data_IF_432948617320
#
_entry.id   IF_432948617320
#
_cell.length_a   1.000
_cell.length_b   1.000
_cell.length_c   1.000
_cell.angle_alpha   90.00
_cell.angle_beta   90.00
_cell.angle_gamma   90.00
#
_symmetry.space_group_name_H-M   'P 1'
#
loop_
_entity.id
_entity.type
_entity.pdbx_description
1 polymer ?
#
# COMPACT_ATOMS: atom_id res chain seq x y z
N UNK A 1 -3.63 22.28 -10.27
CA UNK A 1 -4.66 20.96 -9.34
C UNK A 1 -3.85 19.62 -9.78
N UNK A 2 -2.85 18.91 -8.85
CA UNK A 2 -2.63 18.04 -9.63
C UNK A 2 -3.56 16.73 -9.71
N UNK A 3 -3.79 16.29 -10.92
CA UNK A 3 -4.51 15.04 -11.25
C UNK A 3 -3.80 14.08 -10.57
N UNK A 4 -4.52 12.73 -10.35
CA UNK A 4 -3.97 11.71 -9.83
C UNK A 4 -4.14 10.88 -10.83
N UNK A 5 -3.13 10.39 -11.16
CA UNK A 5 -2.60 9.39 -12.14
C UNK A 5 -3.59 8.00 -12.24
N UNK A 6 -3.87 7.40 -11.79
CA UNK A 6 -4.80 6.19 -11.05
C UNK A 6 -6.65 6.81 -11.07
N UNK A 7 -6.88 6.17 -12.22
CA UNK A 7 -8.42 5.77 -12.54
C UNK A 7 -8.96 5.26 -11.17
N UNK A 8 -10.38 5.47 -11.19
CA UNK A 8 -11.16 5.00 -10.01
C UNK A 8 -11.06 3.14 -10.49
N UNK A 9 -10.75 3.10 -11.60
CA UNK A 9 -10.95 1.39 -12.05
C UNK A 9 -9.42 0.63 -11.48
N UNK A 10 -8.26 1.86 -11.88
CA UNK A 10 -7.47 1.20 -11.46
C UNK A 10 -6.88 1.24 -9.96
N UNK A 11 -7.20 2.00 -9.09
CA UNK A 11 -7.22 1.97 -7.42
C UNK A 11 -8.23 0.50 -7.53
N UNK A 12 -9.51 0.31 -7.64
CA UNK A 12 -10.22 -0.75 -7.36
C UNK A 12 -9.37 -2.32 -7.66
N UNK A 13 -8.76 -1.90 -9.15
CA UNK A 13 -8.40 -3.35 -9.04
C UNK A 13 -6.66 -3.71 -8.50
N UNK A 14 -5.98 -2.55 -8.05
CA UNK A 14 -4.82 -2.51 -7.57
C UNK A 14 -5.18 -3.01 -6.18
N UNK A 15 -5.91 -2.21 -5.18
CA UNK A 15 -6.55 -2.77 -4.09
C UNK A 15 -7.38 -4.13 -4.05
N UNK A 16 -7.93 -4.35 -4.81
CA UNK A 16 -8.89 -5.68 -4.89
C UNK A 16 -7.64 -6.71 -5.01
N UNK A 17 -6.67 -6.56 -5.59
CA UNK A 17 -5.37 -7.41 -5.94
C UNK A 17 -4.61 -7.56 -4.70
N UNK A 18 -4.34 -6.25 -4.27
CA UNK A 18 -3.28 -6.60 -2.81
C UNK A 18 -3.97 -7.10 -1.70
N UNK A 19 -5.28 -6.80 -1.53
CA UNK A 19 -6.39 -7.89 -0.43
C UNK A 19 -6.52 -9.20 -0.73
N UNK A 20 -6.28 -9.47 -2.25
CA UNK A 20 -6.66 -10.65 -2.32
C UNK A 20 -5.45 -11.75 -2.33
N UNK A 21 -4.67 -11.66 -2.48
CA UNK A 21 -3.45 -12.41 -3.04
C UNK A 21 -1.95 -11.84 -2.33
N UNK A 22 -1.72 -10.62 -1.60
CA UNK A 22 -0.98 -9.72 -0.74
C UNK A 22 -1.00 -9.53 0.19
N UNK A 23 -1.64 -10.07 1.36
CA UNK A 23 -2.30 -9.88 2.61
C UNK A 23 -0.46 -10.02 3.19
N UNK A 24 0.22 -10.39 3.10
CA UNK A 24 1.50 -10.47 3.53
C UNK A 24 2.05 -9.22 3.54
N UNK A 25 2.19 -8.89 2.03
CA UNK A 25 2.93 -7.44 1.84
C UNK A 25 2.46 -6.55 2.84
N UNK A 26 0.96 -6.51 2.72
CA UNK A 26 0.45 -5.27 3.66
C UNK A 26 0.66 -5.34 5.39
N UNK A 27 1.13 -6.54 5.50
CA UNK A 27 0.91 -6.30 7.19
C UNK A 27 3.10 -5.77 7.50
N UNK A 28 3.53 -6.21 6.28
CA UNK A 28 5.04 -5.65 5.97
C UNK A 28 5.06 -4.01 6.03
N UNK A 29 4.08 -4.05 5.19
CA UNK A 29 4.06 -2.55 4.99
C UNK A 29 3.96 -1.57 6.42
N UNK A 30 3.12 -2.19 7.53
CA UNK A 30 2.96 -1.82 8.49
C UNK A 30 4.29 -1.78 9.32
N UNK A 31 4.95 -2.39 9.31
CA UNK A 31 6.34 -2.86 9.91
C UNK A 31 7.23 -1.83 9.28
N UNK A 32 7.18 -1.61 7.88
CA UNK A 32 7.82 -0.34 8.05
C UNK A 32 7.55 1.11 8.47
N UNK A 33 6.49 0.96 8.92
CA UNK A 33 5.97 2.53 9.32
C UNK A 33 6.29 2.62 10.86
N UNK A 34 6.68 1.28 11.30
CA UNK A 34 7.07 0.96 12.69
C UNK A 34 6.41 0.10 13.51
N UNK A 35 5.01 -0.15 12.69
CA UNK A 35 3.82 -0.69 13.54
C UNK A 35 4.33 -2.21 13.67
N UNK A 36 5.39 -2.54 14.39
CA UNK A 36 5.79 -3.58 14.55
C UNK A 36 4.97 -4.88 15.03
N UNK A 37 4.08 -4.48 16.04
CA UNK A 37 3.09 -5.83 16.65
C UNK A 37 2.51 -5.77 15.97
N UNK A 38 1.64 -5.74 14.73
CA UNK A 38 1.09 -5.62 13.74
C UNK A 38 1.52 -7.37 12.67
N UNK A 39 0.59 -8.37 13.08
CA UNK A 39 0.85 -9.73 12.69
C UNK A 39 -0.07 -10.08 11.21
N UNK A 40 0.16 -11.47 10.84
CA UNK A 40 -1.16 -11.84 9.84
C UNK A 40 -2.22 -11.95 10.60
N UNK A 41 -2.41 -11.83 11.76
CA UNK A 41 -3.35 -12.11 12.56
C UNK A 41 -4.70 -10.58 12.81
N UNK A 42 -4.18 -10.02 12.60
CA UNK A 42 -4.42 -8.56 12.72
C UNK A 42 -5.19 -8.16 10.93
N UNK A 43 -6.37 -7.29 11.41
CA UNK A 43 -7.16 -6.99 9.90
C UNK A 43 -6.43 -6.06 8.96
N UNK A 44 -5.70 -6.30 8.08
CA UNK A 44 -4.99 -5.12 7.67
C UNK A 44 -5.51 -5.16 5.95
N UNK A 45 -5.56 -4.20 5.59
CA UNK A 45 -6.35 -3.89 4.15
C UNK A 45 -6.03 -2.96 3.57
N UNK A 46 -5.80 -2.71 2.41
CA UNK A 46 -5.43 -1.56 0.83
C UNK A 46 -6.27 -0.94 1.09
N UNK A 47 -6.77 0.27 1.29
CA UNK A 47 -7.85 0.83 1.30
C UNK A 47 -7.71 1.67 0.16
N UNK A 48 -6.75 2.55 -0.39
CA UNK A 48 -6.70 3.16 -1.63
C UNK A 48 -5.21 3.67 -1.89
N UNK A 49 -5.11 3.90 -2.87
CA UNK A 49 -4.29 4.38 -3.26
C UNK A 49 -3.94 5.23 -4.42
N UNK A 50 -2.79 6.71 -4.40
CA UNK A 50 -1.94 7.23 -5.60
C UNK A 50 -1.23 7.45 -5.97
N UNK A 51 -0.27 8.72 -6.56
CA UNK A 51 1.13 8.92 -6.74
C UNK A 51 1.74 9.56 -5.85
N UNK A 52 1.32 9.56 -4.74
CA UNK A 52 2.08 9.94 -3.54
C UNK A 52 2.25 8.83 -2.30
N UNK A 53 1.17 7.45 -2.26
CA UNK A 53 1.33 6.49 -1.53
C UNK A 53 -0.13 5.74 -1.71
N UNK A 54 -0.14 5.54 -0.41
CA UNK A 54 -1.37 4.78 0.04
C UNK A 54 -1.59 4.28 1.01
N UNK A 55 -3.19 4.12 0.91
CA UNK A 55 -3.81 3.94 2.39
C UNK A 55 -4.16 2.68 2.95
N UNK A 56 -3.48 2.37 4.11
CA UNK A 56 -4.32 0.94 5.19
C UNK A 56 -5.01 1.43 5.97
N UNK A 57 -5.87 0.08 5.99
CA UNK A 57 -6.83 -0.14 7.32
C UNK A 57 -6.55 -1.00 8.29
N UNK A 58 -6.21 -0.49 9.85
CA UNK A 58 -5.15 -1.36 10.14
C UNK A 58 -6.39 -1.64 11.58
N UNK A 59 -6.99 -2.80 11.69
CA UNK A 59 -8.15 -3.07 12.30
C UNK A 59 -9.39 -2.03 13.16
N UNK A 60 -8.96 -1.26 11.22
CA UNK A 60 -10.68 -0.55 11.58
C UNK A 60 -9.89 0.90 11.43
N UNK A 61 -8.72 1.47 11.35
CA UNK A 61 -8.05 2.52 11.82
C UNK A 61 -7.14 3.26 10.43
N UNK A 62 -7.54 4.30 9.82
CA UNK A 62 -7.06 4.66 8.43
C UNK A 62 -5.44 5.04 8.60
N UNK A 63 -4.61 4.62 8.30
CA UNK A 63 -3.19 4.87 8.16
C UNK A 63 -2.48 4.94 6.46
N UNK A 64 -1.89 6.43 6.77
CA UNK A 64 -1.42 6.68 5.56
C UNK A 64 0.02 6.15 5.51
N UNK A 65 0.61 5.63 3.97
CA UNK A 65 1.75 4.88 3.88
C UNK A 65 2.41 6.31 2.72
N UNK A 66 3.27 7.56 3.22
CA UNK A 66 3.79 8.29 1.95
C UNK A 66 4.91 7.50 1.42
N UNK A 67 5.12 7.21 0.02
CA UNK A 67 6.39 7.98 -0.43
C UNK A 67 7.31 8.08 -0.88
N UNK A 68 8.59 7.99 -0.53
CA UNK A 68 9.53 8.74 -0.41
C UNK A 68 9.32 9.80 -1.94
N UNK A 69 9.03 9.38 -3.10
CA UNK A 69 9.13 8.97 -4.69
C UNK A 69 7.98 9.10 -5.01
N UNK A 70 7.24 10.02 -5.24
CA UNK A 70 5.85 9.80 -5.83
C UNK A 70 6.08 9.29 -7.50
N UNK A 71 5.00 8.74 -7.47
CA UNK A 71 4.71 7.56 -8.87
C UNK A 71 4.62 8.76 -9.91
N UNK A 72 4.93 8.73 -11.14
CA UNK A 72 4.63 9.42 -12.24
C UNK A 72 3.97 8.81 -13.47
N UNK A 73 3.58 6.75 -13.52
CA UNK A 73 2.71 6.40 -14.15
C UNK A 73 2.16 4.97 -13.45
N UNK A 74 0.97 4.63 -14.08
CA UNK A 74 0.17 3.84 -13.49
C UNK A 74 1.28 2.53 -13.25
N UNK A 75 2.15 2.16 -14.51
CA UNK A 75 2.14 0.90 -14.75
C UNK A 75 3.43 0.40 -13.70
N UNK A 76 4.27 2.06 -12.71
CA UNK A 76 5.43 1.84 -11.42
C UNK A 76 4.60 1.18 -10.51
N UNK A 77 3.47 0.66 -10.33
CA UNK A 77 2.73 0.84 -8.76
C UNK A 77 3.40 -0.71 -8.35
N UNK A 78 3.16 -1.13 -9.62
CA UNK A 78 3.83 -3.24 -9.36
C UNK A 78 5.27 -3.08 -8.70
N UNK A 79 6.11 -2.12 -9.42
CA UNK A 79 7.30 -2.22 -9.07
C UNK A 79 7.39 -1.65 -7.60
N UNK A 80 6.93 -0.66 -7.49
CA UNK A 80 7.09 -0.27 -6.06
C UNK A 80 6.32 -0.66 -5.15
N UNK A 81 5.58 -1.57 -4.98
CA UNK A 81 4.69 -2.37 -4.11
C UNK A 81 5.60 -3.39 -3.90
N UNK A 82 6.05 -4.08 -4.79
CA UNK A 82 7.11 -5.72 -4.59
C UNK A 82 8.23 -4.88 -4.19
N UNK A 83 9.17 -3.73 -4.43
CA UNK A 83 10.18 -3.08 -3.67
C UNK A 83 10.00 -2.59 -2.62
N UNK A 84 8.79 -2.13 -2.13
CA UNK A 84 8.53 -2.11 -0.59
C UNK A 84 8.03 -3.28 0.22
N UNK A 85 7.55 -4.18 -0.48
CA UNK A 85 7.57 -5.77 -0.10
C UNK A 85 8.68 -6.32 0.21
N UNK A 86 10.03 -6.48 -0.19
CA UNK A 86 10.97 -6.55 -0.13
C UNK A 86 12.25 -5.83 0.97
N UNK A 87 12.04 -4.59 1.00
CA UNK A 87 12.37 -4.03 1.89
C UNK A 87 12.85 -4.35 3.49
N UNK A 88 13.94 -4.25 3.91
CA UNK A 88 14.49 -4.74 4.89
C UNK A 88 14.13 -3.95 6.17
N UNK A 89 13.69 -4.31 7.34
CA UNK A 89 13.02 -3.70 8.32
C UNK A 89 14.07 -2.13 8.93
N UNK A 90 15.22 -2.53 8.59
CA UNK A 90 16.67 -1.93 9.18
C UNK A 90 17.90 -2.08 8.58
#
# INVERSE_FOLDING_TARGET
MKKNIFTTEDVKGIVDHMNDDHSNSLVHYCHLLGMSNITEKDKVLMAGIDQNGFDLKVNGENIRFELETPMKEVREVRKVLVSLAKKPLF
#
